data_IF_685611233118
#
_entry.id   IF_685611233118
#
_cell.length_a   1.000
_cell.length_b   1.000
_cell.length_c   1.000
_cell.angle_alpha   90.00
_cell.angle_beta   90.00
_cell.angle_gamma   90.00
#
_symmetry.space_group_name_H-M   'P 1'
#
loop_
_entity.id
_entity.type
_entity.pdbx_description
1 polymer ?
#
# COMPACT_ATOMS: atom_id res chain seq x y z
N UNK A 1 -16.17 16.51 42.69
CA UNK A 1 -15.40 17.27 41.67
C UNK A 1 -15.06 17.11 40.44
N UNK A 2 -16.05 16.56 39.56
CA UNK A 2 -15.77 16.31 38.39
C UNK A 2 -16.44 16.86 36.94
N UNK A 3 -16.35 18.36 37.53
CA UNK A 3 -17.15 19.42 36.45
C UNK A 3 -15.84 20.67 36.45
N UNK A 4 -14.98 20.40 35.35
CA UNK A 4 -13.88 21.88 34.92
C UNK A 4 -12.95 20.99 34.01
N UNK A 5 -13.28 20.29 33.11
CA UNK A 5 -11.86 20.37 32.21
C UNK A 5 -12.48 20.97 30.98
N UNK A 6 -11.77 22.50 30.66
CA UNK A 6 -11.88 22.95 29.18
C UNK A 6 -12.93 22.85 28.10
N UNK A 7 -13.76 23.90 28.52
CA UNK A 7 -14.39 24.57 27.47
C UNK A 7 -13.14 25.57 26.45
N UNK A 8 -12.50 25.26 26.03
CA UNK A 8 -11.62 25.86 24.99
C UNK A 8 -12.69 26.65 23.96
N UNK A 9 -12.46 28.13 23.64
CA UNK A 9 -13.26 29.06 23.09
C UNK A 9 -13.25 28.10 21.32
N UNK A 10 -14.50 27.94 21.48
CA UNK A 10 -14.36 27.23 19.79
C UNK A 10 -14.02 28.67 19.30
N UNK A 11 -13.07 28.43 18.06
CA UNK A 11 -12.19 29.35 16.63
C UNK A 11 -13.39 29.34 15.77
N UNK A 12 -14.34 30.79 15.82
CA UNK A 12 -15.13 30.59 14.80
C UNK A 12 -14.50 30.80 12.90
N UNK A 13 -14.18 29.18 12.41
CA UNK A 13 -13.49 29.16 11.65
C UNK A 13 -14.08 29.43 9.77
N UNK A 14 -15.06 30.18 10.47
CA UNK A 14 -16.49 30.54 9.59
C UNK A 14 -16.81 29.33 8.78
N UNK A 15 -17.30 28.09 9.09
CA UNK A 15 -17.46 27.14 8.47
C UNK A 15 -16.44 26.16 7.68
N UNK A 16 -15.33 26.59 7.02
CA UNK A 16 -14.47 26.76 6.40
C UNK A 16 -12.87 25.91 7.44
N UNK A 17 -12.76 24.69 6.63
CA UNK A 17 -11.26 24.09 6.62
C UNK A 17 -10.76 23.21 4.88
N UNK A 18 -9.26 23.10 5.70
CA UNK A 18 -8.14 22.77 4.42
C UNK A 18 -7.34 21.78 4.99
N UNK A 19 -7.48 20.27 5.00
CA UNK A 19 -6.07 19.23 5.24
C UNK A 19 -5.80 18.49 3.92
N UNK A 20 -4.58 18.11 3.98
CA UNK A 20 -4.08 17.56 2.89
C UNK A 20 -4.26 15.80 3.72
N UNK A 21 -4.50 15.37 2.27
CA UNK A 21 -4.20 13.81 2.01
C UNK A 21 -3.40 13.36 0.93
N UNK A 22 -3.39 11.59 1.13
CA UNK A 22 -2.67 11.38 -0.08
C UNK A 22 -3.50 9.80 -0.66
N UNK A 23 -3.29 9.72 -1.61
CA UNK A 23 -3.83 8.48 -2.13
C UNK A 23 -2.77 7.57 -3.14
N UNK A 24 -2.79 6.19 -2.77
CA UNK A 24 -2.06 5.64 -3.49
C UNK A 24 -2.19 5.22 -5.28
N UNK A 25 -1.54 5.25 -5.67
CA UNK A 25 -1.79 5.49 -7.63
C UNK A 25 -0.58 4.27 -7.94
N UNK A 26 -0.55 3.15 -7.87
CA UNK A 26 0.03 1.92 -8.67
C UNK A 26 1.13 1.82 -7.34
N UNK A 27 2.67 1.82 -7.91
CA UNK A 27 3.77 2.22 -7.25
C UNK A 27 3.96 3.57 -6.39
N UNK A 28 3.27 4.40 -6.42
CA UNK A 28 3.26 6.03 -6.09
C UNK A 28 2.21 6.27 -5.46
N UNK A 29 2.19 7.75 -4.93
CA UNK A 29 0.95 7.97 -4.56
C UNK A 29 1.06 9.54 -4.81
N UNK A 30 -0.40 10.15 -4.98
CA UNK A 30 -0.82 11.06 -5.55
C UNK A 30 -1.37 12.27 -4.40
N UNK A 31 -0.93 13.52 -3.96
CA UNK A 31 -1.50 14.40 -3.10
C UNK A 31 -2.61 14.63 -3.33
N UNK A 32 -3.86 14.30 -2.27
CA UNK A 32 -5.29 15.36 -2.48
C UNK A 32 -5.11 16.05 -1.21
N UNK A 33 -6.20 17.15 -1.56
CA UNK A 33 -6.30 18.08 -0.65
C UNK A 33 -7.99 17.98 -0.24
N UNK A 34 -8.08 18.04 0.92
CA UNK A 34 -9.80 17.47 1.58
C UNK A 34 -9.89 18.93 1.89
N UNK A 35 -11.12 19.92 1.18
CA UNK A 35 -11.61 21.24 1.75
C UNK A 35 -13.19 21.15 2.50
N UNK A 36 -13.65 21.33 3.39
CA UNK A 36 -14.44 20.98 4.23
C UNK A 36 -15.05 22.09 4.15
N UNK A 37 -16.58 22.61 3.85
CA UNK A 37 -17.77 23.50 3.88
C UNK A 37 -18.95 23.33 4.74
N UNK A 38 -19.10 23.98 5.98
CA UNK A 38 -20.35 24.04 6.85
C UNK A 38 -21.36 25.27 6.72
N UNK A 39 -22.30 24.93 6.24
CA UNK A 39 -23.27 26.05 6.13
C UNK A 39 -24.87 25.75 7.00
N UNK A 40 -25.02 26.85 7.29
CA UNK A 40 -26.76 26.98 7.70
C UNK A 40 -27.13 26.53 6.96
N UNK A 41 -28.17 25.29 7.31
CA UNK A 41 -29.50 25.07 6.68
C UNK A 41 -29.87 23.54 6.75
N UNK A 42 -30.74 22.87 6.36
CA UNK A 42 -31.13 21.60 5.69
C UNK A 42 -30.29 20.56 5.78
N UNK A 43 -30.24 20.06 6.56
CA UNK A 43 -29.08 18.72 6.76
C UNK A 43 -29.05 17.64 5.25
N UNK A 44 -27.68 18.25 5.04
CA UNK A 44 -27.00 17.35 3.94
C UNK A 44 -26.00 17.22 3.98
N UNK A 45 -24.97 16.03 3.63
CA UNK A 45 -24.14 15.84 3.68
C UNK A 45 -23.53 14.70 2.46
N UNK A 46 -22.46 15.64 1.62
CA UNK A 46 -22.45 15.25 0.37
C UNK A 46 -20.38 15.28 0.12
N UNK A 47 -19.69 14.09 -0.46
CA UNK A 47 -18.34 13.61 -0.45
C UNK A 47 -18.58 13.92 -2.09
N UNK A 48 -17.31 15.17 -2.50
CA UNK A 48 -17.74 15.62 -3.78
C UNK A 48 -16.57 15.23 -4.67
N UNK A 49 -15.86 14.94 -5.93
CA UNK A 49 -14.64 14.63 -6.43
C UNK A 49 -14.00 13.93 -6.64
N UNK A 50 -15.05 13.05 -7.85
CA UNK A 50 -15.08 11.69 -7.86
C UNK A 50 -14.95 10.68 -7.23
N UNK A 51 -15.60 10.73 -6.02
CA UNK A 51 -15.41 9.66 -4.86
C UNK A 51 -15.82 8.30 -5.59
N UNK A 52 -15.17 7.32 -5.09
CA UNK A 52 -15.86 5.51 -5.26
C UNK A 52 -17.20 5.34 -4.03
N UNK A 53 -17.63 4.66 -4.32
CA UNK A 53 -18.71 4.10 -3.46
C UNK A 53 -18.28 4.25 -2.04
N UNK A 54 -16.86 3.81 -1.75
CA UNK A 54 -16.44 3.35 -0.27
C UNK A 54 -16.17 4.85 0.16
N UNK A 55 -16.00 5.62 -0.38
CA UNK A 55 -15.60 7.19 -0.01
C UNK A 55 -17.03 7.73 -0.02
N UNK A 56 -18.32 7.68 -0.59
CA UNK A 56 -19.26 7.51 -0.05
C UNK A 56 -19.92 7.41 1.11
N UNK A 57 -19.39 5.79 1.11
CA UNK A 57 -20.14 5.06 2.38
C UNK A 57 -19.29 5.54 3.63
N UNK A 58 -17.91 6.50 2.97
CA UNK A 58 -17.13 7.01 4.30
C UNK A 58 -18.09 7.90 5.71
N UNK A 59 -18.84 8.50 4.83
CA UNK A 59 -20.02 9.42 5.79
C UNK A 59 -20.74 8.57 6.87
N UNK A 60 -21.13 7.92 6.98
CA UNK A 60 -21.79 7.32 7.86
C UNK A 60 -20.79 6.72 8.78
N UNK A 61 -19.29 6.04 8.61
CA UNK A 61 -17.97 5.64 9.15
C UNK A 61 -17.65 7.03 10.18
N UNK A 62 -17.47 7.94 9.59
CA UNK A 62 -17.40 9.46 9.95
C UNK A 62 -17.89 10.24 10.82
N UNK A 63 -19.57 9.94 10.51
CA UNK A 63 -20.28 10.73 11.72
C UNK A 63 -20.78 9.85 12.84
N UNK A 64 -20.25 8.63 13.10
CA UNK A 64 -20.48 7.74 14.07
C UNK A 64 -18.95 7.59 14.77
N UNK A 65 -18.06 7.40 14.37
CA UNK A 65 -16.36 7.79 14.57
C UNK A 65 -16.41 9.40 15.89
N UNK A 66 -16.63 10.26 14.74
CA UNK A 66 -17.29 11.42 15.54
C UNK A 66 -17.75 11.67 16.76
N UNK A 67 -18.71 11.18 16.69
CA UNK A 67 -19.85 10.90 18.30
C UNK A 67 -19.26 9.93 19.04
N UNK A 68 -18.66 8.47 18.22
CA UNK A 68 -18.08 8.02 20.13
C UNK A 68 -16.24 8.90 20.15
N UNK A 69 -15.72 9.99 19.58
CA UNK A 69 -14.87 10.98 19.85
C UNK A 69 -15.06 12.00 21.26
N UNK A 70 -16.46 11.98 21.38
CA UNK A 70 -17.14 12.98 22.29
C UNK A 70 -17.98 14.13 21.56
N UNK A 71 -17.64 14.25 20.03
CA UNK A 71 -17.87 15.24 19.08
C UNK A 71 -19.56 15.43 18.88
N UNK A 72 -20.14 16.36 18.17
CA UNK A 72 -21.56 16.49 17.75
C UNK A 72 -21.08 15.80 16.71
N UNK A 73 -22.33 14.64 16.25
CA UNK A 73 -22.19 13.84 14.89
C UNK A 73 -22.48 15.11 14.12
N UNK A 74 -22.44 14.64 12.82
CA UNK A 74 -22.97 15.72 11.64
C UNK A 74 -24.18 15.31 11.13
N UNK A 75 -24.80 14.20 11.62
CA UNK A 75 -25.85 13.49 11.55
C UNK A 75 -26.86 14.33 12.44
N UNK A 76 -26.39 15.00 13.29
CA UNK A 76 -26.99 15.94 14.51
C UNK A 76 -27.44 17.12 14.42
N UNK A 77 -26.91 17.68 13.13
CA UNK A 77 -26.69 19.13 12.76
C UNK A 77 -27.67 19.85 11.80
N UNK A 78 -28.04 20.58 11.60
CA UNK A 78 -29.03 21.47 10.90
C UNK A 78 -27.78 22.22 10.33
N UNK A 79 -26.91 21.63 9.58
CA UNK A 79 -26.00 22.00 8.19
C UNK A 79 -25.81 21.10 7.37
N UNK A 80 -25.31 21.93 6.19
CA UNK A 80 -25.25 21.59 4.66
C UNK A 80 -23.63 21.23 4.71
N UNK A 81 -23.17 20.04 4.52
CA UNK A 81 -21.87 19.40 4.71
C UNK A 81 -21.54 19.29 3.26
N UNK A 82 -20.43 19.58 3.23
CA UNK A 82 -19.24 19.61 1.83
C UNK A 82 -18.59 19.11 2.36
N UNK A 83 -17.71 17.91 1.33
CA UNK A 83 -16.38 17.88 1.84
C UNK A 83 -16.22 17.06 0.64
N UNK A 84 -14.52 18.46 0.00
CA UNK A 84 -15.19 17.90 -1.62
C UNK A 84 -13.00 17.65 -1.73
N UNK A 85 -12.55 16.56 -2.38
CA UNK A 85 -11.33 16.09 -2.92
C UNK A 85 -11.21 16.22 -4.13
N UNK A 86 -9.77 16.79 -4.02
CA UNK A 86 -8.94 17.69 -5.44
C UNK A 86 -7.89 17.16 -5.03
N UNK A 87 -7.13 16.41 -6.51
CA UNK A 87 -7.99 17.02 -7.74
C UNK A 87 -8.60 16.22 -8.36
N UNK A 88 -9.96 17.54 -9.00
CA UNK A 88 -11.25 16.07 -9.20
C UNK A 88 -11.29 15.36 -10.95
N UNK A 89 -9.33 15.51 -11.73
CA UNK A 89 -9.44 14.38 -12.65
C UNK A 89 -8.98 13.09 -12.09
N UNK A 90 -8.09 13.09 -10.45
CA UNK A 90 -8.28 11.87 -9.66
C UNK A 90 -9.09 11.36 -9.66
N UNK A 91 -9.40 10.03 -9.49
CA UNK A 91 -10.76 9.44 -8.93
C UNK A 91 -10.20 9.06 -7.85
N UNK A 92 -11.28 9.17 -6.62
CA UNK A 92 -10.63 8.73 -5.37
C UNK A 92 -11.48 7.64 -4.27
N UNK A 93 -10.63 6.52 -3.78
CA UNK A 93 -10.78 5.18 -4.06
C UNK A 93 -10.49 4.83 -2.54
N UNK A 94 -11.53 4.13 -2.28
CA UNK A 94 -10.76 3.35 -0.74
C UNK A 94 -10.85 4.16 0.55
N UNK A 95 -10.64 3.64 1.74
CA UNK A 95 -11.05 4.15 3.10
C UNK A 95 -9.77 4.59 3.67
N UNK A 96 -8.92 4.73 3.25
CA UNK A 96 -7.81 5.90 3.60
C UNK A 96 -8.00 7.39 3.76
N UNK A 97 -9.02 7.62 3.46
CA UNK A 97 -9.52 9.20 3.92
C UNK A 97 -10.40 9.13 4.97
N UNK A 98 -11.21 7.93 5.17
CA UNK A 98 -11.77 8.17 6.36
C UNK A 98 -11.13 9.14 7.88
N UNK A 99 -10.25 9.14 8.35
CA UNK A 99 -9.35 9.79 9.15
C UNK A 99 -9.57 11.47 8.74
N UNK A 100 -8.83 11.53 7.05
CA UNK A 100 -8.24 13.37 7.51
C UNK A 100 -9.39 13.96 6.91
N UNK A 101 -10.75 12.91 6.58
CA UNK A 101 -12.00 13.45 5.92
C UNK A 101 -12.48 14.06 7.78
N UNK A 102 -12.93 12.95 8.57
CA UNK A 102 -13.20 13.46 9.96
C UNK A 102 -12.57 14.57 10.67
N UNK A 103 -11.24 14.76 10.36
CA UNK A 103 -10.34 15.60 10.76
C UNK A 103 -10.49 17.13 10.22
N UNK A 104 -10.92 17.29 8.87
CA UNK A 104 -11.02 18.29 7.93
C UNK A 104 -12.72 19.07 8.63
N UNK A 105 -13.97 18.01 8.62
CA UNK A 105 -15.20 18.07 9.09
C UNK A 105 -14.98 19.05 10.49
N UNK A 106 -14.29 17.99 11.97
CA UNK A 106 -13.91 18.50 13.02
C UNK A 106 -13.47 19.91 12.84
N UNK A 107 -12.39 20.12 12.01
CA UNK A 107 -11.84 21.92 11.56
C UNK A 107 -12.55 22.76 11.49
N UNK A 108 -13.45 22.40 10.76
CA UNK A 108 -14.30 23.53 9.89
C UNK A 108 -15.41 23.58 11.07
N UNK A 109 -16.04 22.33 11.84
CA UNK A 109 -17.47 22.84 12.92
C UNK A 109 -16.28 23.50 14.38
N UNK A 110 -15.03 23.85 14.14
CA UNK A 110 -14.06 24.64 15.27
C UNK A 110 -14.26 23.88 16.23
N UNK A 111 -14.32 22.42 16.16
CA UNK A 111 -14.43 21.30 17.40
C UNK A 111 -12.52 21.10 17.06
N UNK A 112 -12.11 21.41 16.90
CA UNK A 112 -10.50 21.10 16.61
C UNK A 112 -9.49 21.91 15.94
N UNK A 113 -8.36 22.33 16.30
CA UNK A 113 -7.37 23.32 15.55
C UNK A 113 -6.41 22.50 15.13
N UNK A 114 -6.19 22.79 13.19
CA UNK A 114 -5.47 21.91 13.09
C UNK A 114 -3.96 22.32 12.99
N UNK A 115 -2.51 21.66 12.78
CA UNK A 115 -1.40 22.30 13.05
C UNK A 115 -1.05 23.24 11.45
N UNK A 116 -0.42 24.99 12.07
CA UNK A 116 0.18 25.41 10.85
C UNK A 116 1.05 24.64 10.53
N UNK A 117 2.24 23.47 10.71
CA UNK A 117 2.74 22.72 9.52
C UNK A 117 1.80 21.39 9.29
N UNK A 118 1.74 21.39 7.74
CA UNK A 118 1.17 20.19 7.02
C UNK A 118 1.90 18.98 7.74
N UNK A 119 0.66 17.91 7.96
CA UNK A 119 1.00 16.50 8.14
C UNK A 119 -0.27 15.99 7.04
N UNK A 120 0.39 14.58 7.58
CA UNK A 120 -0.24 13.77 6.47
C UNK A 120 -0.98 12.85 6.88
N UNK A 121 -2.58 12.27 7.22
CA UNK A 121 -3.00 11.41 8.10
C UNK A 121 -4.01 10.50 7.39
N UNK A 122 -3.69 9.38 7.04
CA UNK A 122 -4.23 8.14 6.42
C UNK A 122 -4.85 7.26 7.66
N UNK A 123 -6.06 6.43 7.26
CA UNK A 123 -6.46 5.93 8.13
C UNK A 123 -7.75 5.52 7.70
N UNK A 124 -8.63 4.25 8.00
CA UNK A 124 -9.80 3.79 7.91
C UNK A 124 -10.62 4.04 9.33
N UNK A 125 -11.81 4.62 9.68
CA UNK A 125 -12.54 4.45 10.70
C UNK A 125 -13.56 3.48 10.76
N UNK A 126 -13.75 2.76 11.85
CA UNK A 126 -14.38 1.78 12.22
C UNK A 126 -15.87 2.70 13.03
N UNK A 127 -16.89 2.32 13.29
CA UNK A 127 -18.04 2.99 13.79
C UNK A 127 -17.81 3.35 15.10
N UNK A 128 -16.84 2.46 15.96
CA UNK A 128 -16.68 3.13 17.24
C UNK A 128 -15.17 3.95 17.34
N UNK A 129 -14.87 4.74 16.22
CA UNK A 129 -13.46 5.25 16.02
C UNK A 129 -12.36 5.00 15.98
N UNK A 130 -12.46 3.48 16.15
CA UNK A 130 -10.96 3.05 16.44
C UNK A 130 -10.17 3.10 14.71
N UNK A 131 -9.17 3.31 14.69
CA UNK A 131 -8.06 3.35 13.46
C UNK A 131 -8.23 1.79 12.76
N UNK A 132 -7.92 1.80 11.79
CA UNK A 132 -7.89 0.33 11.22
C UNK A 132 -6.72 0.62 9.50
N UNK A 133 -6.15 -0.82 9.42
CA UNK A 133 -5.01 -0.58 8.47
C UNK A 133 -5.70 -0.14 7.15
N UNK A 134 -4.84 0.66 6.39
CA UNK A 134 -5.33 0.42 4.68
C UNK A 134 -3.81 0.05 4.04
N UNK A 135 -4.50 0.37 3.02
CA UNK A 135 -3.45 -0.43 2.21
C UNK A 135 -2.41 1.07 1.02
N UNK A 136 -1.37 0.86 0.46
CA UNK A 136 -0.18 1.52 -0.22
C UNK A 136 -0.44 2.92 1.18
N UNK A 137 0.50 2.57 2.17
CA UNK A 137 0.53 3.70 2.97
C UNK A 137 1.97 4.16 2.51
N UNK A 138 3.36 3.46 2.25
CA UNK A 138 4.49 3.41 2.48
C UNK A 138 4.56 4.46 1.27
N UNK A 139 3.55 4.50 0.05
CA UNK A 139 4.13 5.44 -0.92
C UNK A 139 3.15 6.68 -0.79
N UNK A 140 2.36 6.64 -0.08
CA UNK A 140 1.24 8.13 0.44
C UNK A 140 2.73 8.90 1.18
N UNK A 141 3.65 7.90 1.88
CA UNK A 141 4.62 8.65 3.19
C UNK A 141 5.76 9.33 2.29
N UNK A 142 5.99 8.65 1.47
CA UNK A 142 7.08 8.90 0.24
C UNK A 142 6.75 9.73 -0.60
N UNK A 143 5.54 9.92 -0.69
CA UNK A 143 5.25 11.34 -1.28
C UNK A 143 4.54 12.39 -0.58
N UNK A 144 4.15 12.19 0.28
CA UNK A 144 4.48 12.99 1.39
C UNK A 144 5.71 13.72 1.55
N UNK A 145 6.80 12.85 2.29
CA UNK A 145 8.03 13.13 2.16
C UNK A 145 8.10 14.37 0.75
N UNK A 146 8.46 13.47 -0.24
CA UNK A 146 9.04 14.60 -1.43
C UNK A 146 7.84 16.27 -2.11
N UNK A 147 7.28 15.96 -0.95
CA UNK A 147 6.49 17.10 -1.21
C UNK A 147 6.53 18.52 0.39
N UNK A 148 7.63 18.02 1.37
CA UNK A 148 8.27 18.71 2.46
C UNK A 148 7.83 18.02 3.73
N UNK A 149 6.46 17.42 3.50
CA UNK A 149 5.22 17.02 4.85
C UNK A 149 6.18 15.94 5.36
N UNK A 150 7.08 16.40 6.79
CA UNK A 150 7.36 15.53 7.46
C UNK A 150 7.01 14.53 8.64
N UNK A 151 5.62 14.94 8.98
CA UNK A 151 4.77 14.68 9.94
C UNK A 151 3.60 13.37 9.18
N UNK A 152 3.23 12.74 9.96
CA UNK A 152 2.81 11.78 9.32
C UNK A 152 1.53 10.88 10.58
N UNK A 153 0.28 10.72 10.36
CA UNK A 153 -0.43 10.05 11.08
C UNK A 153 -0.95 8.82 10.30
N UNK A 154 -0.45 7.61 10.74
CA UNK A 154 -1.22 6.30 10.61
C UNK A 154 -1.49 5.03 11.96
N UNK A 155 -2.62 4.30 10.91
CA UNK A 155 -3.25 3.38 12.16
C UNK A 155 -1.70 2.55 12.32
N UNK A 156 -2.32 1.93 13.97
CA UNK A 156 -0.93 0.98 14.03
C UNK A 156 -0.44 -0.14 13.46
N UNK A 157 -1.36 -1.14 12.77
CA UNK A 157 -0.89 -2.20 11.83
C UNK A 157 -0.28 -1.28 10.58
N UNK A 158 -0.29 -0.14 10.50
CA UNK A 158 1.34 0.58 9.24
C UNK A 158 1.79 0.80 9.71
N UNK A 159 2.42 1.13 10.68
CA UNK A 159 3.18 1.89 11.52
C UNK A 159 4.68 1.21 11.24
N UNK A 160 4.65 0.20 10.98
CA UNK A 160 6.13 -0.52 10.78
C UNK A 160 6.40 -0.04 9.33
N UNK A 161 5.35 0.07 8.03
CA UNK A 161 5.61 0.57 6.73
C UNK A 161 5.67 1.71 6.75
N UNK A 162 5.27 2.83 7.33
CA UNK A 162 5.09 4.32 7.22
C UNK A 162 6.90 3.90 7.76
N UNK A 163 7.51 3.32 8.94
CA UNK A 163 8.50 3.67 9.42
C UNK A 163 9.78 3.49 8.45
N UNK A 164 9.54 2.88 7.49
CA UNK A 164 10.45 2.53 5.95
C UNK A 164 10.74 4.20 5.36
N UNK A 165 10.13 5.14 5.62
CA UNK A 165 10.29 5.96 4.89
C UNK A 165 11.17 6.90 6.20
N UNK A 166 12.37 7.09 6.10
CA UNK A 166 13.84 7.05 6.77
C UNK A 166 13.36 9.25 6.73
N UNK A 167 13.47 9.53 7.91
CA UNK A 167 13.48 11.31 8.40
C UNK A 167 12.24 11.59 8.66
N UNK A 168 10.81 10.67 8.61
CA UNK A 168 10.18 11.23 8.72
C UNK A 168 9.48 11.26 10.16
N UNK A 169 8.44 11.72 10.99
CA UNK A 169 8.13 11.54 12.32
C UNK A 169 6.72 11.00 12.01
N UNK A 170 6.34 9.98 12.68
CA UNK A 170 5.33 8.96 12.48
C UNK A 170 4.72 9.00 13.40
N UNK A 171 3.82 9.17 13.77
CA UNK A 171 2.64 8.70 14.72
C UNK A 171 1.79 7.41 14.73
N UNK A 172 1.28 6.92 15.67
CA UNK A 172 0.87 5.48 15.38
C UNK A 172 -0.75 5.58 16.47
N UNK A 173 -1.65 6.54 15.90
CA UNK A 173 -2.72 6.61 16.94
C UNK A 173 -4.03 5.99 16.84
N UNK A 174 -4.22 4.96 17.90
CA UNK A 174 -5.21 3.75 17.99
C UNK A 174 -6.79 4.13 17.29
N UNK A 175 -7.01 5.43 17.98
CA UNK A 175 -8.35 5.77 17.35
C UNK A 175 -8.78 7.68 16.52
N UNK A 176 -9.57 7.80 16.12
CA UNK A 176 -9.82 9.24 15.98
C UNK A 176 -9.81 10.09 17.30
N UNK A 177 -10.03 9.59 18.74
CA UNK A 177 -9.83 10.42 19.58
C UNK A 177 -8.66 10.79 20.09
N UNK A 178 -7.34 9.67 19.62
CA UNK A 178 -6.74 9.82 20.10
C UNK A 178 -6.08 10.66 19.13
N UNK A 179 -6.22 11.00 18.21
CA UNK A 179 -5.43 12.50 17.54
C UNK A 179 -6.07 13.70 17.68
N UNK A 180 -7.08 13.31 17.93
CA UNK A 180 -8.17 15.10 18.76
C UNK A 180 -7.21 15.55 19.47
N UNK A 181 -7.09 14.26 20.54
CA UNK A 181 -6.13 15.05 21.93
C UNK A 181 -4.89 15.06 21.34
N UNK A 182 -4.01 14.22 20.64
CA UNK A 182 -2.93 15.05 20.40
C UNK A 182 -3.14 16.22 19.65
N UNK A 183 -3.63 16.39 19.03
CA UNK A 183 -3.54 18.13 18.07
C UNK A 183 -4.34 18.96 19.14
N UNK A 184 -4.99 18.47 20.55
CA UNK A 184 -5.63 19.65 21.69
C UNK A 184 -4.37 19.69 22.56
N UNK A 185 -3.34 19.46 21.96
CA UNK A 185 -2.11 19.05 23.22
C UNK A 185 -2.51 18.93 24.86
N UNK A 186 -3.49 18.08 25.12
CA UNK A 186 -3.47 17.88 26.03
C UNK A 186 -2.96 16.57 26.08
N UNK A 187 -3.16 15.19 25.81
CA UNK A 187 -2.14 14.24 25.90
C UNK A 187 -1.53 13.98 24.32
N UNK A 188 0.02 14.83 24.07
CA UNK A 188 0.53 14.40 22.68
C UNK A 188 1.62 13.26 22.83
N UNK A 189 0.65 12.53 21.65
CA UNK A 189 1.35 11.58 20.82
C UNK A 189 3.12 11.30 21.13
N UNK A 190 3.50 10.41 21.53
CA UNK A 190 4.94 10.26 21.53
C UNK A 190 5.15 9.71 19.64
N UNK A 191 6.57 10.23 18.86
CA UNK A 191 6.72 9.85 17.36
C UNK A 191 7.38 8.62 17.57
N UNK A 192 7.01 7.29 16.99
CA UNK A 192 7.19 6.50 16.37
C UNK A 192 8.91 5.95 16.27
N UNK A 193 9.60 5.55 17.28
CA UNK A 193 10.79 4.90 17.05
C UNK A 193 10.99 3.77 16.43
N UNK A 194 12.07 3.51 15.41
CA UNK A 194 12.06 2.02 14.92
C UNK A 194 12.79 2.18 14.10
N UNK A 195 14.09 1.40 14.28
CA UNK A 195 15.04 0.97 13.37
C UNK A 195 14.07 0.18 12.36
N UNK A 196 14.02 -0.22 11.33
CA UNK A 196 13.76 -1.18 10.36
C UNK A 196 14.79 -2.18 9.76
N UNK A 197 15.96 -2.73 11.10
CA UNK A 197 16.30 -3.94 11.07
C UNK A 197 15.88 -5.06 11.01
N UNK A 198 14.91 -5.58 9.76
CA UNK A 198 14.31 -6.64 10.06
C UNK A 198 15.64 -7.88 9.28
N UNK A 199 15.48 -9.11 10.36
CA UNK A 199 16.40 -10.30 10.04
C UNK A 199 16.46 -10.12 8.85
N UNK A 200 17.78 -10.13 8.33
CA UNK A 200 17.97 -9.94 6.51
C UNK A 200 17.45 -12.03 6.45
N UNK A 201 15.74 -12.64 6.10
CA UNK A 201 15.62 -13.68 5.81
C UNK A 201 16.17 -14.20 4.15
N UNK A 202 17.35 -14.57 4.00
CA UNK A 202 17.83 -14.42 2.85
C UNK A 202 17.34 -15.76 2.13
N UNK A 203 16.88 -15.91 0.48
CA UNK A 203 16.01 -16.74 0.15
C UNK A 203 16.27 -18.50 0.59
N UNK A 204 15.68 -19.01 0.13
CA UNK A 204 15.57 -20.25 1.02
C UNK A 204 16.25 -21.55 0.62
N UNK A 205 16.55 -21.12 -0.94
CA UNK A 205 17.72 -21.91 -1.74
C UNK A 205 18.87 -21.72 -1.97
N UNK A 206 19.87 -22.12 -1.45
CA UNK A 206 21.46 -22.02 -2.48
C UNK A 206 21.67 -22.65 -3.46
N UNK A 207 22.32 -21.85 -4.48
CA UNK A 207 22.84 -22.66 -5.49
C UNK A 207 23.49 -23.83 -5.07
N UNK A 208 24.33 -23.85 -4.24
CA UNK A 208 25.52 -24.89 -3.38
C UNK A 208 24.54 -26.18 -3.23
N UNK A 209 23.34 -26.25 -2.91
CA UNK A 209 22.50 -27.49 -2.55
C UNK A 209 22.00 -28.24 -3.59
N UNK A 210 22.18 -27.19 -4.99
CA UNK A 210 22.19 -27.77 -5.94
C UNK A 210 22.95 -29.44 -6.33
N UNK A 211 22.97 -30.04 -6.75
CA UNK A 211 23.90 -31.24 -6.91
C UNK A 211 24.09 -31.59 -8.92
N UNK A 212 25.28 -31.54 -8.54
CA UNK A 212 25.64 -31.17 -10.37
C UNK A 212 25.10 -29.59 -10.97
N UNK A 213 24.61 -30.29 -12.50
CA UNK A 213 24.11 -29.05 -12.99
C UNK A 213 24.54 -27.92 -13.31
N UNK A 214 26.40 -28.09 -13.86
CA UNK A 214 27.76 -27.07 -14.13
C UNK A 214 27.15 -25.78 -15.08
N UNK A 215 26.83 -25.97 -15.75
CA UNK A 215 26.30 -25.49 -17.14
C UNK A 215 25.19 -24.95 -16.73
N UNK A 216 24.35 -25.29 -16.06
CA UNK A 216 22.96 -24.22 -15.83
C UNK A 216 23.39 -23.77 -14.60
N UNK A 217 24.13 -24.00 -13.57
CA UNK A 217 24.68 -22.94 -12.64
C UNK A 217 25.04 -22.26 -13.13
N UNK A 218 26.37 -22.31 -14.27
CA UNK A 218 26.92 -21.37 -14.34
C UNK A 218 26.07 -20.25 -15.25
N UNK A 219 25.00 -20.71 -15.88
CA UNK A 219 23.92 -19.68 -16.88
C UNK A 219 23.38 -19.00 -15.35
N UNK A 220 23.21 -19.74 -14.54
CA UNK A 220 22.40 -18.47 -13.37
C UNK A 220 22.87 -17.46 -12.92
N UNK A 221 24.24 -17.75 -12.91
CA UNK A 221 25.05 -16.57 -12.72
C UNK A 221 25.76 -15.62 -13.51
N UNK A 222 25.57 -16.21 -14.70
CA UNK A 222 25.27 -15.11 -15.90
C UNK A 222 24.05 -14.06 -16.12
N UNK A 223 23.42 -14.70 -15.89
CA UNK A 223 21.90 -14.21 -15.98
C UNK A 223 21.50 -13.26 -14.52
N UNK A 224 22.35 -13.67 -13.39
CA UNK A 224 21.83 -12.82 -12.42
C UNK A 224 22.85 -11.65 -12.32
N UNK A 225 24.08 -11.64 -12.84
CA UNK A 225 24.83 -10.78 -12.96
C UNK A 225 24.42 -9.70 -14.04
N UNK A 226 24.37 -10.44 -15.16
CA UNK A 226 23.63 -9.40 -16.69
C UNK A 226 22.15 -8.95 -16.62
N UNK A 227 21.42 -9.29 -14.84
CA UNK A 227 19.81 -9.63 -15.47
C UNK A 227 19.48 -9.87 -16.57
N UNK A 228 19.85 -10.91 -17.03
CA UNK A 228 19.46 -11.89 -18.17
C UNK A 228 17.89 -12.42 -17.96
N UNK A 229 17.09 -12.59 -19.25
CA UNK A 229 16.04 -13.74 -19.28
C UNK A 229 16.56 -15.42 -19.64
N UNK A 230 15.94 -16.22 -18.92
CA UNK A 230 16.52 -17.60 -18.77
C UNK A 230 15.34 -18.19 -19.27
N UNK A 231 16.08 -19.26 -20.48
CA UNK A 231 14.79 -20.74 -20.68
C UNK A 231 15.76 -22.09 -20.26
N UNK A 232 14.76 -22.57 -18.95
CA UNK A 232 15.23 -24.26 -18.91
C UNK A 232 14.90 -24.81 -19.53
N UNK A 233 15.10 -25.56 -20.32
CA UNK A 233 14.81 -26.82 -20.89
C UNK A 233 15.67 -28.10 -20.34
N UNK A 234 14.44 -29.33 -20.44
CA UNK A 234 14.86 -30.66 -20.23
C UNK A 234 13.56 -31.54 -19.44
N UNK A 235 13.78 -32.64 -19.20
CA UNK A 235 12.85 -33.35 -18.92
C UNK A 235 12.12 -33.40 -17.61
N UNK A 236 10.77 -33.87 -16.89
CA UNK A 236 10.35 -33.43 -15.97
C UNK A 236 11.23 -33.92 -14.55
N UNK A 237 11.43 -33.70 -13.27
CA UNK A 237 11.94 -33.92 -12.62
C UNK A 237 13.29 -33.35 -12.11
N UNK A 238 14.11 -32.32 -13.05
CA UNK A 238 15.22 -32.43 -13.27
C UNK A 238 15.73 -30.99 -12.29
N UNK A 239 14.64 -30.90 -11.53
CA UNK A 239 15.51 -29.36 -10.67
C UNK A 239 15.33 -28.18 -11.10
N UNK A 240 14.31 -27.83 -12.50
CA UNK A 240 14.20 -26.58 -12.88
C UNK A 240 13.94 -25.58 -12.00
N UNK A 241 12.79 -26.00 -11.27
CA UNK A 241 12.40 -25.20 -10.31
C UNK A 241 13.11 -24.82 -8.89
N UNK A 242 13.92 -25.27 -8.85
CA UNK A 242 14.59 -25.45 -7.81
C UNK A 242 15.88 -24.51 -8.20
N UNK A 243 16.16 -25.10 -9.46
CA UNK A 243 17.58 -23.95 -10.12
C UNK A 243 16.90 -22.33 -10.13
N UNK A 244 15.51 -22.22 -10.56
CA UNK A 244 14.30 -20.73 -10.60
C UNK A 244 14.72 -20.62 -9.47
N UNK A 245 14.48 -20.76 -7.76
CA UNK A 245 14.48 -20.61 -6.39
C UNK A 245 15.90 -20.16 -6.33
N UNK A 246 16.87 -20.92 -6.71
CA UNK A 246 18.33 -20.72 -6.54
C UNK A 246 18.88 -19.26 -7.06
N UNK A 247 18.28 -19.28 -8.07
CA UNK A 247 18.46 -17.46 -9.11
C UNK A 247 18.01 -16.44 -8.04
N UNK A 248 16.86 -16.12 -7.37
CA UNK A 248 16.66 -15.53 -6.54
C UNK A 248 17.57 -15.33 -5.14
N UNK A 249 17.87 -16.04 -5.04
CA UNK A 249 19.22 -16.46 -3.75
C UNK A 249 20.75 -15.62 -4.24
N UNK A 250 21.04 -15.79 -5.13
CA UNK A 250 22.52 -15.39 -6.13
C UNK A 250 21.84 -13.76 -6.36
N UNK A 251 20.90 -13.46 -6.81
CA UNK A 251 20.97 -12.15 -6.85
C UNK A 251 21.29 -10.94 -5.53
N UNK A 252 21.88 -9.98 -6.14
CA UNK A 252 22.35 -9.44 -5.05
C UNK A 252 21.09 -8.50 -4.35
N UNK A 253 21.15 -8.36 -3.00
CA UNK A 253 20.00 -7.50 -1.85
C UNK A 253 19.81 -6.46 -2.30
N UNK A 254 18.66 -5.85 -2.46
CA UNK A 254 18.00 -4.75 -2.73
C UNK A 254 18.72 -3.45 -2.14
N UNK A 255 19.08 -2.81 -3.13
CA UNK A 255 19.45 -1.08 -2.48
C UNK A 255 18.09 -0.56 -1.94
N UNK A 256 18.62 0.56 -0.78
CA UNK A 256 17.42 1.30 -0.41
C UNK A 256 16.44 2.02 -0.76
N UNK A 257 16.66 2.28 -2.05
CA UNK A 257 15.84 2.61 -2.99
C UNK A 257 14.97 1.46 -3.70
N UNK A 258 15.22 0.37 -4.07
CA UNK A 258 14.88 -0.71 -4.41
C UNK A 258 14.04 -1.30 -3.22
N UNK A 259 14.57 -1.45 -2.53
CA UNK A 259 13.37 -1.81 -0.70
C UNK A 259 12.23 -0.80 -0.74
N UNK A 260 12.21 -0.10 -1.55
CA UNK A 260 11.20 1.36 -0.89
C UNK A 260 10.26 0.89 -2.04
N UNK A 261 11.05 0.84 -3.58
CA UNK A 261 9.92 0.91 -4.77
C UNK A 261 9.14 -0.78 -4.43
N UNK A 262 9.70 -2.13 -4.29
CA UNK A 262 8.89 -3.10 -4.18
C UNK A 262 8.30 -2.90 -3.24
N UNK A 263 8.58 -2.52 -1.72
CA UNK A 263 8.17 -2.65 -0.84
C UNK A 263 6.70 -1.91 -0.90
N UNK A 264 6.46 -0.33 -1.79
CA UNK A 264 5.80 0.38 -2.23
C UNK A 264 4.32 -0.39 -3.09
N UNK A 265 4.61 -1.14 -4.25
CA UNK A 265 4.00 -2.23 -4.84
C UNK A 265 3.37 -3.20 -4.42
N UNK A 266 4.28 -3.80 -3.48
CA UNK A 266 3.02 -4.64 -2.65
C UNK A 266 2.58 -4.49 -1.46
N UNK A 267 2.88 -3.03 -0.79
CA UNK A 267 1.68 -2.87 0.18
C UNK A 267 0.61 -2.20 -0.66
N UNK A 268 0.48 -1.46 -1.85
CA UNK A 268 -0.56 -0.93 -2.73
C UNK A 268 -1.55 -1.79 -2.78
N UNK A 269 -0.42 -3.17 -3.26
CA UNK A 269 -1.36 -4.93 -3.76
C UNK A 269 -1.86 -5.56 -2.21
N UNK A 270 -1.66 -4.80 -1.19
CA UNK A 270 -1.86 -5.23 0.34
C UNK A 270 -1.49 -6.76 0.52
N UNK A 271 -0.37 -6.85 -0.03
CA UNK A 271 0.44 -8.49 -0.06
C UNK A 271 1.51 -8.52 0.89
N UNK A 272 1.86 -7.13 1.54
CA UNK A 272 2.88 -7.49 2.55
C UNK A 272 2.94 -8.14 3.82
N UNK A 273 3.35 -9.15 4.34
CA UNK A 273 3.37 -9.95 5.35
C UNK A 273 3.90 -8.82 6.46
N UNK A 274 2.74 -8.75 7.60
CA UNK A 274 2.56 -7.81 8.81
C UNK A 274 3.39 -6.27 8.43
N UNK A 275 2.83 -5.63 7.30
CA UNK A 275 3.83 -4.72 7.23
C UNK A 275 5.54 -4.85 7.08
N UNK A 276 5.89 -5.97 6.74
CA UNK A 276 7.60 -5.89 6.95
C UNK A 276 8.16 -5.29 5.74
N UNK A 277 9.26 -4.59 5.31
CA UNK A 277 10.04 -4.69 4.16
C UNK A 277 10.47 -5.73 3.59
N UNK A 278 10.87 -5.81 2.14
CA UNK A 278 10.98 -6.69 1.21
C UNK A 278 12.03 -6.25 0.67
N UNK A 279 13.15 -6.90 1.52
CA UNK A 279 14.72 -6.55 1.62
C UNK A 279 15.28 -7.52 0.40
N UNK A 280 14.99 -8.36 -0.16
CA UNK A 280 15.32 -9.38 -0.93
C UNK A 280 14.56 -9.20 -2.43
N UNK A 281 15.13 -9.59 -3.34
CA UNK A 281 14.46 -9.16 -4.73
C UNK A 281 13.26 -10.53 -4.51
N UNK A 282 11.93 -10.75 -4.76
CA UNK A 282 10.65 -10.96 -4.84
C UNK A 282 10.66 -12.38 -5.96
N UNK A 283 10.51 -13.46 -5.69
CA UNK A 283 10.24 -14.84 -5.78
C UNK A 283 8.90 -14.68 -6.22
N UNK A 284 8.49 -15.04 -7.80
CA UNK A 284 7.32 -15.20 -8.01
C UNK A 284 7.28 -16.55 -9.21
N UNK A 285 6.06 -17.37 -9.14
CA UNK A 285 5.62 -18.43 -9.06
C UNK A 285 4.35 -18.82 -9.36
N UNK A 286 3.76 -18.26 -10.08
CA UNK A 286 2.41 -18.36 -10.40
C UNK A 286 2.11 -19.44 -10.81
N UNK A 287 0.89 -19.94 -10.86
CA UNK A 287 0.48 -21.88 -11.62
C UNK A 287 0.16 -21.87 -12.54
N UNK A 288 -0.03 -22.89 -13.60
CA UNK A 288 0.38 -22.77 -14.92
C UNK A 288 -1.25 -22.52 -15.31
N UNK A 289 -2.20 -22.65 -14.64
CA UNK A 289 -4.01 -21.97 -14.66
C UNK A 289 -3.97 -20.66 -14.45
N UNK A 290 -3.15 -19.88 -14.04
CA UNK A 290 -3.27 -18.62 -14.26
C UNK A 290 -3.13 -17.69 -15.21
N UNK A 291 -4.26 -16.56 -15.12
CA UNK A 291 -5.01 -16.28 -16.30
C UNK A 291 -3.94 -15.21 -16.70
N UNK A 292 -4.17 -14.51 -17.91
CA UNK A 292 -3.10 -13.23 -18.63
C UNK A 292 -2.99 -12.65 -17.95
N UNK A 293 -4.45 -11.68 -17.46
CA UNK A 293 -4.42 -10.73 -16.57
C UNK A 293 -4.04 -10.70 -14.91
N UNK A 294 -4.42 -12.15 -14.35
CA UNK A 294 -3.66 -12.44 -12.96
C UNK A 294 -1.64 -12.02 -13.31
N UNK A 295 -1.39 -12.62 -14.22
CA UNK A 295 0.45 -12.30 -14.55
C UNK A 295 0.49 -10.90 -15.01
N UNK A 296 -0.45 -10.57 -15.99
CA UNK A 296 0.42 -8.96 -16.62
C UNK A 296 0.23 -7.89 -15.29
N UNK A 297 -1.54 -8.15 -14.81
CA UNK A 297 -2.01 -7.24 -14.31
C UNK A 297 -3.29 -6.99 -14.97
N UNK A 298 -4.13 -5.51 -14.50
CA UNK A 298 -5.37 -4.92 -15.15
C UNK A 298 -6.88 -4.99 -14.26
N UNK A 299 -7.82 -5.07 -15.00
CA UNK A 299 -9.05 -4.87 -14.65
C UNK A 299 -9.29 -3.05 -14.66
N UNK A 300 -10.23 -2.81 -14.34
CA UNK A 300 -11.38 -1.70 -14.52
C UNK A 300 -10.64 -0.92 -13.30
N UNK A 301 -9.73 -1.26 -12.72
CA UNK A 301 -9.08 -0.88 -11.65
C UNK A 301 -7.56 -1.69 -12.01
N UNK A 302 -6.80 -0.85 -12.19
CA UNK A 302 -4.95 -1.83 -12.77
C UNK A 302 -4.70 -2.02 -11.07
N UNK A 303 -4.87 -3.73 -11.05
CA UNK A 303 -4.22 -4.20 -9.68
C UNK A 303 -2.80 -4.23 -10.53
N UNK A 304 -1.81 -4.97 -9.79
CA UNK A 304 -0.24 -5.22 -9.75
C UNK A 304 -0.60 -6.92 -9.99
N UNK A 305 -0.01 -7.31 -11.36
CA UNK A 305 -0.02 -8.32 -11.59
C UNK A 305 1.57 -9.07 -10.80
N UNK A 306 1.52 -10.62 -11.33
CA UNK A 306 2.32 -11.38 -10.97
C UNK A 306 3.72 -10.98 -11.77
N UNK A 307 3.66 -10.04 -12.78
CA UNK A 307 5.32 -9.32 -13.42
C UNK A 307 5.41 -8.19 -12.33
N UNK A 308 4.20 -7.37 -11.84
CA UNK A 308 4.49 -6.42 -11.23
C UNK A 308 4.64 -6.72 -9.55
N UNK A 309 4.28 -7.83 -9.25
CA UNK A 309 4.81 -8.31 -7.59
C UNK A 309 6.51 -8.87 -8.21
N UNK A 310 6.89 -9.41 -9.08
CA UNK A 310 8.31 -9.82 -9.60
C UNK A 310 8.98 -8.60 -9.72
N UNK A 311 8.67 -7.53 -9.50
CA UNK A 311 9.45 -6.72 -9.91
C UNK A 311 10.76 -6.29 -8.83
N UNK A 312 12.16 -6.11 -9.63
CA UNK A 312 13.71 -5.97 -9.62
C UNK A 312 14.17 -8.00 -8.94
N UNK A 313 13.44 -8.74 -9.01
CA UNK A 313 13.08 -9.86 -8.59
C UNK A 313 13.33 -11.15 -9.61
N UNK A 314 12.60 -12.43 -9.50
CA UNK A 314 12.21 -13.02 -10.78
C UNK A 314 10.79 -13.85 -10.59
N UNK A 315 10.61 -13.61 -12.05
CA UNK A 315 8.83 -14.28 -12.29
C UNK A 315 9.09 -15.89 -13.08
N UNK A 316 9.23 -17.22 -12.29
CA UNK A 316 9.38 -18.02 -13.06
C UNK A 316 7.96 -18.80 -13.38
N UNK A 317 8.07 -18.58 -15.02
CA UNK A 317 7.01 -19.34 -15.64
C UNK A 317 6.99 -20.88 -16.10
N UNK A 318 6.12 -21.82 -15.79
CA UNK A 318 5.91 -23.08 -16.55
C UNK A 318 5.17 -23.40 -17.58
N UNK A 319 6.20 -22.93 -18.48
CA UNK A 319 5.02 -23.35 -19.92
C UNK A 319 5.29 -25.20 -19.92
N UNK A 320 4.04 -25.61 -19.90
CA UNK A 320 3.74 -26.94 -20.82
C UNK A 320 3.51 -26.77 -22.27
N UNK A 321 4.60 -27.70 -22.87
CA UNK A 321 4.45 -27.71 -24.20
C UNK A 321 3.77 -29.12 -23.97
N UNK A 322 2.11 -28.92 -24.34
CA UNK A 322 1.37 -30.30 -24.74
C UNK A 322 2.25 -30.57 -26.20
N UNK A 323 2.99 -31.71 -25.82
CA UNK A 323 3.29 -32.29 -27.51
C UNK A 323 2.28 -33.48 -27.54
N UNK A 324 1.09 -32.88 -28.45
CA UNK A 324 0.38 -33.39 -29.25
C UNK A 324 0.24 -33.14 -31.02
N UNK A 325 1.52 -33.66 -30.92
CA UNK A 325 1.64 -33.77 -32.40
C UNK A 325 2.45 -35.31 -32.51
N UNK A 326 1.58 -36.15 -32.99
CA UNK A 326 2.37 -37.60 -33.26
C UNK A 326 3.27 -37.43 -34.34
N UNK A 327 3.91 -38.43 -34.54
CA UNK A 327 5.26 -38.13 -35.43
C UNK A 327 4.30 -39.33 -36.28
N UNK A 328 4.39 -39.18 -37.55
CA UNK A 328 5.00 -39.55 -38.56
C UNK A 328 6.26 -39.24 -39.46
N UNK A 329 6.09 -40.47 -39.92
CA UNK A 329 7.76 -40.87 -41.10
C UNK A 329 9.17 -40.39 -40.41
N UNK A 330 9.48 -41.72 -40.17
CA UNK A 330 10.65 -42.06 -40.77
C UNK A 330 10.39 -43.78 -41.17
N UNK A 331 10.04 -43.92 -42.40
CA UNK A 331 10.77 -45.92 -43.24
C UNK A 331 11.78 -45.62 -43.03
N UNK A 332 13.16 -46.61 -42.74
CA UNK A 332 14.43 -47.38 -43.07
C UNK A 332 14.29 -47.57 -44.66
N UNK A 333 14.37 -46.56 -45.77
CA UNK A 333 14.75 -47.92 -46.74
C UNK A 333 16.22 -48.47 -46.33
N UNK A 334 16.16 -49.52 -46.72
CA UNK A 334 17.49 -50.31 -46.64
C UNK A 334 17.74 -50.72 -47.85
N UNK A 335 18.48 -50.38 -48.90
CA UNK A 335 18.97 -50.04 -49.75
C UNK A 335 20.87 -51.11 -50.06
N UNK A 336 20.83 -52.52 -50.40
CA UNK A 336 22.49 -52.76 -50.45
C UNK A 336 22.43 -54.18 -50.06
N UNK A 337 23.05 -55.19 -50.22
CA UNK A 337 23.22 -55.74 -51.68
C UNK A 337 24.49 -56.82 -51.52
N UNK A 338 24.02 -57.97 -52.30
CA UNK A 338 24.47 -59.08 -52.35
C UNK A 338 24.40 -60.41 -51.26
#
# INVERSE_FOLDING_TARGET
MADEAAAKKKKDTGGYAKLGAAQPVGAGAELVTIEADLTRGLHAFSVVGLADKAVEEARDRIAAAIRHAGFKSPKATNRRIVLSLSPADLKKEGSHYDLPLALCYLAAAGDIELPEDAALYAGELALDGTLRAVRGVLPQVVAAKRAGITTVFVPPANAREALLAHGMTIYAPTSLADVVVHLSGTKPLEPLTGDISSERTAPSVNLADIKGQESAKRALEIAAAGRHNLVLYGPPGTGKTMLAKALSGILPPLTQDEVLEVTAIHSTAGTLPAGEAILYPPFRSPHHTTSHTAIVGGGTYPRAGEVTLAHKGVLFLRLVLQSSVPSPYFPAHAHGGL
#
